data_IF_527469544574
#
_entry.id   IF_527469544574
#
_cell.length_a   1.000
_cell.length_b   1.000
_cell.length_c   1.000
_cell.angle_alpha   90.00
_cell.angle_beta   90.00
_cell.angle_gamma   90.00
#
_symmetry.space_group_name_H-M   'P 1'
#
loop_
_entity.id
_entity.type
_entity.pdbx_description
1 polymer ?
#
# COMPACT_ATOMS: atom_id res chain seq x y z
N UNK A 1 9.19 -8.68 -7.91
CA UNK A 1 8.43 -9.34 -7.67
C UNK A 1 9.35 -10.74 -8.04
N UNK A 2 8.82 -11.70 -7.72
CA UNK A 2 9.23 -13.57 -8.72
C UNK A 2 8.50 -13.82 -9.37
N UNK A 3 9.03 -14.73 -10.30
CA UNK A 3 8.15 -15.77 -11.20
C UNK A 3 6.64 -14.58 -11.85
N UNK A 4 7.67 -13.97 -12.51
CA UNK A 4 6.37 -12.62 -13.32
C UNK A 4 6.14 -13.59 -14.59
N UNK A 5 4.79 -13.12 -15.18
CA UNK A 5 4.25 -13.66 -16.18
C UNK A 5 3.22 -13.07 -17.07
N UNK A 6 3.34 -12.49 -18.15
CA UNK A 6 2.36 -11.44 -19.03
C UNK A 6 1.52 -12.66 -18.92
N UNK A 7 -0.13 -11.96 -18.20
CA UNK A 7 -1.20 -12.63 -18.19
C UNK A 7 -2.46 -11.84 -19.15
N UNK A 8 -2.06 -11.03 -20.25
CA UNK A 8 -2.73 -10.28 -21.36
C UNK A 8 -2.51 -8.31 -21.59
N UNK A 9 -3.54 -8.11 -22.45
CA UNK A 9 -3.22 -6.70 -22.22
C UNK A 9 -4.86 -6.32 -22.52
N UNK A 10 -5.00 -4.82 -22.27
CA UNK A 10 -6.58 -4.31 -22.37
C UNK A 10 -6.18 -2.83 -22.74
N UNK A 11 -7.08 -2.06 -23.47
CA UNK A 11 -7.23 -0.87 -23.22
C UNK A 11 -7.72 0.03 -22.43
N UNK A 12 -7.48 1.01 -21.92
CA UNK A 12 -8.51 1.26 -20.72
C UNK A 12 -7.65 3.26 -21.56
N UNK A 13 -8.71 4.13 -21.35
CA UNK A 13 -8.37 5.33 -21.82
C UNK A 13 -8.06 5.62 -22.93
N UNK A 14 -7.37 4.50 -24.25
CA UNK A 14 -7.04 4.61 -25.53
C UNK A 14 -5.53 3.99 -24.93
N UNK A 15 -5.35 4.05 -23.85
CA UNK A 15 -3.66 3.01 -23.60
C UNK A 15 -4.00 2.18 -23.71
N UNK A 16 -2.82 1.19 -24.26
CA UNK A 16 -2.29 -0.13 -24.06
C UNK A 16 -1.69 -0.40 -23.00
N UNK A 17 -2.61 -1.75 -21.83
CA UNK A 17 -1.99 -1.68 -20.80
C UNK A 17 -1.48 -3.07 -20.52
N UNK A 18 -0.39 -3.70 -20.38
CA UNK A 18 -0.28 -5.07 -19.97
C UNK A 18 -0.31 -5.06 -18.28
N UNK A 19 -0.73 -6.31 -18.27
CA UNK A 19 -1.15 -7.09 -16.98
C UNK A 19 -0.42 -8.41 -16.92
N UNK A 20 0.78 -7.97 -15.93
CA UNK A 20 1.38 -8.92 -15.13
C UNK A 20 1.38 -9.58 -13.77
N UNK A 21 1.28 -10.77 -13.42
CA UNK A 21 1.28 -11.63 -12.24
C UNK A 21 2.44 -12.27 -12.14
N UNK A 22 2.43 -12.35 -10.87
CA UNK A 22 4.07 -12.52 -10.09
C UNK A 22 3.90 -12.61 -8.24
N UNK A 23 4.53 -13.42 -7.70
CA UNK A 23 4.86 -12.84 -6.35
C UNK A 23 5.35 -11.96 -5.70
N UNK A 24 5.63 -11.62 -5.06
CA UNK A 24 6.14 -10.36 -3.49
C UNK A 24 6.48 -11.35 -2.96
N UNK A 25 8.00 -11.53 -2.40
CA UNK A 25 8.59 -11.82 -1.26
C UNK A 25 8.56 -10.71 0.00
N UNK A 26 8.84 -11.02 0.81
CA UNK A 26 8.29 -10.38 2.00
C UNK A 26 9.32 -9.17 2.63
N UNK A 27 10.24 -9.05 1.38
CA UNK A 27 11.07 -7.69 1.79
C UNK A 27 10.07 -6.66 0.89
N UNK A 28 10.06 -7.07 0.03
CA UNK A 28 9.06 -6.34 -1.00
C UNK A 28 7.83 -6.16 -0.62
N UNK A 29 7.02 -6.87 0.47
CA UNK A 29 6.15 -6.68 0.85
C UNK A 29 6.09 -5.69 1.90
N UNK A 30 7.26 -6.20 3.07
CA UNK A 30 7.18 -5.38 4.01
C UNK A 30 8.22 -3.71 3.88
N UNK A 31 8.09 -3.07 3.07
CA UNK A 31 8.78 -2.38 2.17
C UNK A 31 7.59 -1.07 2.69
N UNK A 32 8.52 -0.42 3.34
CA UNK A 32 7.75 1.14 4.06
C UNK A 32 6.73 1.14 4.66
N UNK A 33 5.90 -0.05 4.80
CA UNK A 33 5.25 -0.48 6.22
C UNK A 33 5.88 0.11 7.21
N UNK A 34 4.69 1.07 8.37
CA UNK A 34 4.73 1.46 9.56
C UNK A 34 5.51 0.09 10.23
N UNK A 35 6.12 0.62 11.14
CA UNK A 35 7.37 -0.30 11.95
C UNK A 35 6.20 -1.51 12.88
N UNK A 36 5.24 -0.96 13.42
CA UNK A 36 4.01 -1.67 14.36
C UNK A 36 3.47 -2.37 13.12
N UNK A 37 3.40 -2.03 11.94
CA UNK A 37 2.41 -2.88 11.23
C UNK A 37 3.37 -3.86 10.91
N UNK A 38 4.48 -3.31 10.22
CA UNK A 38 5.64 -4.86 10.01
C UNK A 38 5.72 -6.04 10.88
N UNK A 39 5.95 -5.22 12.02
CA UNK A 39 5.79 -6.14 13.09
C UNK A 39 5.58 -7.75 13.23
N UNK A 40 3.86 -7.22 13.05
CA UNK A 40 2.50 -8.29 13.11
C UNK A 40 2.87 -8.87 12.04
N UNK A 41 3.38 -8.74 10.35
CA UNK A 41 3.14 -8.85 9.33
C UNK A 41 4.37 -10.27 9.62
N UNK A 42 5.53 -10.28 10.22
CA UNK A 42 6.95 -10.75 10.84
C UNK A 42 6.14 -11.58 11.66
N UNK A 43 5.42 -11.24 12.57
CA UNK A 43 5.10 -12.38 13.86
C UNK A 43 3.96 -13.49 13.04
N UNK A 44 3.16 -12.86 11.73
CA UNK A 44 2.51 -13.99 11.23
C UNK A 44 3.08 -14.93 10.30
N UNK A 45 3.59 -14.42 9.31
CA UNK A 45 4.76 -15.14 8.65
C UNK A 45 5.65 -16.31 9.49
N UNK A 46 5.96 -15.56 10.90
CA UNK A 46 6.99 -17.16 11.75
C UNK A 46 6.36 -17.56 12.25
N UNK A 47 4.59 -18.00 12.45
CA UNK A 47 3.70 -18.71 12.87
C UNK A 47 3.03 -19.83 11.74
N UNK A 48 2.71 -18.89 10.26
CA UNK A 48 2.28 -19.85 9.31
C UNK A 48 3.16 -20.04 8.39
N UNK A 49 4.62 -20.27 8.71
CA UNK A 49 5.81 -20.96 7.78
C UNK A 49 6.28 -19.68 6.84
N UNK A 50 7.99 -19.74 6.53
CA UNK A 50 8.34 -18.41 6.02
C UNK A 50 8.10 -18.04 4.56
N UNK A 51 7.50 -19.02 3.66
CA UNK A 51 6.94 -18.65 2.78
C UNK A 51 5.28 -18.74 2.31
N UNK A 52 4.73 -17.34 2.67
CA UNK A 52 3.43 -16.86 2.66
C UNK A 52 3.49 -16.70 0.98
N UNK A 53 2.42 -16.83 -0.01
CA UNK A 53 2.87 -16.66 -1.13
C UNK A 53 1.91 -15.12 -1.55
N UNK A 54 2.26 -13.94 -1.62
CA UNK A 54 1.87 -12.97 -1.98
C UNK A 54 1.59 -12.58 -3.00
N UNK A 55 0.48 -13.09 -3.70
CA UNK A 55 0.47 -13.22 -5.10
C UNK A 55 0.04 -11.40 -5.42
N UNK A 56 -0.09 -11.29 -6.27
CA UNK A 56 0.23 -9.74 -6.69
C UNK A 56 -0.06 -9.34 -8.30
N UNK A 57 -0.85 -8.56 -8.94
CA UNK A 57 -1.15 -8.92 -10.24
C UNK A 57 -0.96 -6.66 -10.33
N UNK A 58 -0.03 -6.58 -11.51
CA UNK A 58 0.37 -5.32 -11.94
C UNK A 58 -0.49 -5.27 -13.35
N UNK A 59 -0.76 -3.94 -13.80
CA UNK A 59 -0.95 -3.14 -14.99
C UNK A 59 -0.31 -1.82 -15.52
N UNK A 60 0.52 -2.37 -16.25
CA UNK A 60 1.59 -1.12 -16.79
C UNK A 60 0.89 -0.66 -18.36
N UNK A 61 1.50 0.61 -18.43
CA UNK A 61 1.26 1.30 -19.75
C UNK A 61 3.18 1.17 -20.45
N UNK A 62 2.36 1.66 -21.86
CA UNK A 62 3.92 1.42 -22.56
C UNK A 62 5.05 2.50 -22.38
N UNK A 63 4.87 2.97 -21.09
CA UNK A 63 5.83 4.34 -20.91
C UNK A 63 6.35 3.11 -19.77
N UNK A 64 5.94 2.72 -18.93
CA UNK A 64 6.35 1.68 -17.97
C UNK A 64 5.96 2.13 -16.36
N UNK A 65 4.72 3.17 -16.53
CA UNK A 65 4.14 3.56 -15.52
C UNK A 65 2.93 2.31 -14.88
N UNK A 66 2.98 2.45 -13.67
CA UNK A 66 2.05 1.59 -12.47
C UNK A 66 0.78 2.82 -12.89
N UNK A 67 -0.27 1.89 -13.87
CA UNK A 67 -1.75 2.16 -13.08
C UNK A 67 -2.73 1.91 -12.08
N UNK A 68 -2.15 0.43 -12.00
CA UNK A 68 -3.12 -0.71 -11.30
C UNK A 68 -2.42 -1.41 -10.33
N UNK A 69 -2.40 -1.94 -8.73
CA UNK A 69 -2.33 -3.22 -8.80
C UNK A 69 -3.67 -3.80 -7.84
N UNK A 70 -3.07 -5.35 -7.34
CA UNK A 70 -4.04 -6.00 -6.95
C UNK A 70 -3.22 -7.14 -6.23
N UNK A 71 -3.21 -6.84 -5.21
CA UNK A 71 -2.26 -8.13 -3.91
C UNK A 71 -3.38 -8.49 -3.13
N UNK A 72 -3.44 -10.07 -3.52
CA UNK A 72 -3.72 -11.01 -2.20
C UNK A 72 -3.02 -11.47 -1.51
N UNK A 73 -3.04 -11.54 -0.10
CA UNK A 73 -2.56 -12.35 1.02
C UNK A 73 -3.52 -13.12 1.74
N UNK A 74 -3.37 -14.30 1.97
CA UNK A 74 -3.64 -15.26 2.80
C UNK A 74 -3.45 -15.18 4.23
N UNK A 75 -4.08 -14.44 5.09
CA UNK A 75 -3.09 -14.68 6.41
C UNK A 75 -3.74 -15.67 7.52
N UNK A 76 -3.28 -16.51 8.04
CA UNK A 76 -3.63 -17.45 8.92
C UNK A 76 -5.39 -17.57 8.85
N UNK A 77 -5.54 -18.01 7.13
CA UNK A 77 -7.43 -18.43 7.16
C UNK A 77 -7.70 -16.90 7.17
N UNK A 78 -7.63 -15.51 6.80
CA UNK A 78 -8.27 -14.84 6.53
C UNK A 78 -7.51 -14.66 4.96
N UNK A 79 -8.60 -14.02 4.47
CA UNK A 79 -8.07 -13.69 2.66
C UNK A 79 -8.06 -11.48 2.89
N UNK A 80 -7.08 -10.91 2.67
CA UNK A 80 -6.73 -10.14 2.03
C UNK A 80 -6.21 -9.50 0.69
N UNK A 81 -7.21 -8.55 0.32
CA UNK A 81 -7.23 -8.05 -1.11
C UNK A 81 -7.05 -6.64 -0.83
N UNK A 82 -5.71 -6.21 -1.62
CA UNK A 82 -6.00 -4.95 -1.66
C UNK A 82 -5.68 -4.44 -3.51
N UNK A 83 -6.46 -3.28 -3.58
CA UNK A 83 -5.89 -2.60 -4.59
C UNK A 83 -5.73 -1.30 -4.62
N UNK A 84 -4.39 -0.90 -5.74
CA UNK A 84 -4.72 0.65 -5.72
C UNK A 84 -4.61 0.61 -7.24
N UNK A 85 -5.21 2.29 -7.38
CA UNK A 85 -5.15 2.42 -8.98
C UNK A 85 -4.64 3.99 -8.75
N UNK A 86 -3.63 4.52 -9.57
CA UNK A 86 -3.01 5.30 -9.97
C UNK A 86 -3.14 5.86 -11.24
N UNK A 87 -3.70 7.27 -11.23
CA UNK A 87 -4.26 8.05 -12.49
C UNK A 87 -3.22 9.25 -12.17
N UNK A 88 -3.17 10.39 -13.39
CA UNK A 88 -3.00 11.66 -13.04
C UNK A 88 -1.42 11.80 -12.56
N UNK A 89 -0.23 10.89 -12.64
CA UNK A 89 0.83 10.61 -12.62
C UNK A 89 1.80 11.95 -13.16
N UNK A 90 2.47 12.91 -12.47
CA UNK A 90 3.37 13.87 -12.88
C UNK A 90 2.78 15.08 -13.20
N UNK A 91 1.28 15.16 -12.70
CA UNK A 91 0.21 16.12 -12.42
C UNK A 91 0.56 16.97 -11.40
N UNK A 92 0.73 18.31 -11.22
CA UNK A 92 0.82 19.54 -9.80
C UNK A 92 -0.65 18.97 -9.26
N UNK A 93 -0.05 18.76 -7.88
CA UNK A 93 -0.85 18.67 -6.92
C UNK A 93 -0.93 19.86 -6.32
N UNK A 94 -2.49 20.59 -5.67
CA UNK A 94 -2.61 22.03 -4.86
C UNK A 94 -3.23 21.08 -3.53
N UNK A 95 -2.84 21.83 -2.75
CA UNK A 95 -2.85 21.34 -1.29
C UNK A 95 -3.58 22.49 -0.42
N UNK A 96 -4.80 22.52 0.00
CA UNK A 96 -5.30 23.51 1.14
C UNK A 96 -5.20 22.80 2.51
N UNK A 97 -3.99 23.48 3.42
CA UNK A 97 -3.92 23.27 4.69
C UNK A 97 -4.97 23.76 5.23
N UNK A 98 -5.33 22.83 6.15
CA UNK A 98 -6.51 23.76 6.74
C UNK A 98 -5.74 24.67 8.26
N UNK A 99 -6.78 25.65 8.32
CA UNK A 99 -5.86 26.40 9.57
C UNK A 99 -5.80 26.08 10.83
N UNK A 100 -4.62 26.46 11.51
CA UNK A 100 -4.41 26.04 12.83
C UNK A 100 -5.22 26.54 13.69
N UNK A 101 -6.08 25.54 14.18
CA UNK A 101 -6.94 25.83 15.12
C UNK A 101 -5.91 25.74 16.95
N UNK A 102 -5.41 27.23 17.16
CA UNK A 102 -5.24 27.55 18.49
C UNK A 102 -6.00 27.69 19.40
N UNK A 103 -6.45 26.44 20.38
CA UNK A 103 -7.12 26.58 21.16
C UNK A 103 -6.10 27.02 22.27
N UNK A 104 -6.98 28.57 22.93
CA UNK A 104 -6.20 29.34 23.94
C UNK A 104 -6.23 28.28 25.15
N UNK A 105 -5.04 27.91 26.00
CA UNK A 105 -5.58 27.35 27.31
C UNK A 105 -5.96 28.26 28.42
N UNK A 106 -7.27 28.42 28.56
CA UNK A 106 -7.04 28.84 29.54
C UNK A 106 -7.17 28.65 31.21
N UNK A 107 -6.12 29.53 31.88
CA UNK A 107 -5.44 29.03 32.94
C UNK A 107 -5.71 27.70 33.90
N UNK A 108 -4.58 26.94 34.02
CA UNK A 108 -4.76 25.43 35.36
C UNK A 108 -5.03 26.48 36.88
N UNK A 109 -6.26 26.60 37.04
CA UNK A 109 -6.61 26.89 38.39
C UNK A 109 -6.39 25.50 39.05
N UNK A 110 -5.35 25.31 39.42
CA UNK A 110 -4.55 24.21 40.57
C UNK A 110 -4.85 24.18 42.04
N UNK A 111 -5.77 23.51 42.47
CA UNK A 111 -6.02 23.63 44.35
C UNK A 111 -4.73 23.72 45.27
N UNK A 112 -3.55 23.73 44.82
CA UNK A 112 -2.67 23.32 45.35
C UNK A 112 -1.33 24.61 45.59
N UNK A 113 -1.30 25.92 45.01
CA UNK A 113 -1.22 26.98 45.83
C UNK A 113 -1.42 27.56 46.95
N UNK A 114 -1.88 26.67 48.07
CA UNK A 114 -1.72 27.35 49.25
C UNK A 114 -1.41 27.15 50.34
#
# INVERSE_FOLDING_TARGET
MRNVSEEGTQTVGGVRISRYRGTLDHTALTYRMAADVRDEVDRARKLLGDDLPVFTEVWVDPQGMVSRTRTKLNLAGAQMTMALSLSDIGTPVEVDVPASATVPVDGFSGYFLG
#
